data_IF_325425691286
#
_entry.id   IF_325425691286
#
_cell.length_a   1.000
_cell.length_b   1.000
_cell.length_c   1.000
_cell.angle_alpha   90.00
_cell.angle_beta   90.00
_cell.angle_gamma   90.00
#
_symmetry.space_group_name_H-M   'P 1'
#
loop_
_entity.id
_entity.type
_entity.pdbx_description
1 polymer ?
#
# COMPACT_ATOMS: atom_id res chain seq x y z
N UNK A 1 -10.14 19.90 -25.15
CA UNK A 1 -10.09 20.05 -23.74
C UNK A 1 -8.85 20.00 -23.21
N UNK A 2 -8.33 21.16 -22.34
CA UNK A 2 -6.86 21.50 -21.80
C UNK A 2 -6.87 20.18 -20.52
N UNK A 3 -5.88 19.44 -20.68
CA UNK A 3 -5.42 18.47 -19.74
C UNK A 3 -5.30 19.13 -18.23
N UNK A 4 -5.38 19.02 -17.57
CA UNK A 4 -4.65 19.36 -16.06
C UNK A 4 -3.53 18.81 -16.37
N UNK A 5 -2.75 19.87 -15.17
CA UNK A 5 -0.89 19.47 -14.84
C UNK A 5 -1.10 17.76 -14.25
N UNK A 6 -2.48 17.80 -13.40
CA UNK A 6 -2.33 16.65 -12.44
C UNK A 6 -3.08 15.34 -13.62
N UNK A 7 -3.77 15.52 -14.84
CA UNK A 7 -4.10 14.46 -15.58
C UNK A 7 -2.58 14.20 -16.19
N UNK A 8 -1.84 14.64 -16.30
CA UNK A 8 -0.50 14.19 -17.32
C UNK A 8 0.23 13.86 -16.17
N UNK A 9 0.36 14.16 -14.98
CA UNK A 9 0.85 13.02 -13.89
C UNK A 9 0.88 12.20 -13.58
N UNK A 10 -0.60 11.75 -13.34
CA UNK A 10 -1.57 10.06 -13.08
C UNK A 10 -1.34 9.63 -14.59
N UNK A 11 -1.49 10.09 -16.08
CA UNK A 11 -1.09 9.15 -17.17
C UNK A 11 0.58 9.05 -17.02
N UNK A 12 1.48 9.69 -16.85
CA UNK A 12 2.47 9.41 -16.75
C UNK A 12 2.98 8.28 -15.73
N UNK A 13 2.47 8.52 -14.51
CA UNK A 13 3.21 7.81 -13.30
C UNK A 13 2.28 6.37 -13.73
N UNK A 14 1.28 6.32 -13.86
CA UNK A 14 0.80 4.75 -14.05
C UNK A 14 0.67 3.94 -15.46
N UNK A 15 1.50 4.92 -16.43
CA UNK A 15 1.60 4.48 -17.79
C UNK A 15 1.90 2.87 -17.77
N UNK A 16 2.83 2.29 -17.28
CA UNK A 16 3.27 0.89 -17.20
C UNK A 16 2.73 0.22 -16.36
N UNK A 17 1.88 0.93 -15.35
CA UNK A 17 1.47 -0.06 -13.94
C UNK A 17 0.46 -0.93 -14.65
N UNK A 18 0.60 -2.13 -14.00
CA UNK A 18 -0.31 -3.60 -14.51
C UNK A 18 -1.65 -3.46 -13.26
N UNK A 19 -2.48 -2.16 -13.98
CA UNK A 19 -3.72 -2.26 -12.82
C UNK A 19 -4.54 -3.88 -12.99
N UNK A 20 -4.47 -4.22 -13.81
CA UNK A 20 -5.02 -5.69 -14.34
C UNK A 20 -4.47 -6.96 -13.57
N UNK A 21 -3.58 -6.93 -12.99
CA UNK A 21 -2.65 -7.70 -12.94
C UNK A 21 -2.62 -7.74 -10.89
N UNK A 22 -3.36 -8.94 -10.63
CA UNK A 22 -4.19 -9.10 -8.99
C UNK A 22 -2.01 -9.88 -8.99
N UNK A 23 -2.21 -9.16 -7.42
CA UNK A 23 -0.92 -9.50 -6.62
C UNK A 23 -1.31 -10.96 -6.28
N UNK A 24 -0.59 -11.47 -6.51
CA UNK A 24 -0.17 -12.98 -6.06
C UNK A 24 0.10 -13.03 -4.76
N UNK A 25 -1.15 -12.95 -3.62
CA UNK A 25 -1.23 -12.89 -2.15
C UNK A 25 -1.46 -14.23 -2.32
N UNK A 26 -0.94 -14.78 -0.16
CA UNK A 26 -1.34 -16.12 -0.32
C UNK A 26 -2.91 -16.26 -0.15
N UNK A 27 -4.03 -15.98 -0.87
CA UNK A 27 -5.10 -16.58 -0.50
C UNK A 27 -5.47 -17.80 -0.22
N UNK A 28 -6.32 -17.87 1.01
CA UNK A 28 -6.76 -19.48 1.38
C UNK A 28 -7.83 -19.70 0.54
N UNK A 29 -8.44 -19.10 -0.39
CA UNK A 29 -9.53 -19.32 -0.95
C UNK A 29 -9.40 -18.60 -2.80
N UNK A 30 -9.07 -19.72 -3.15
CA UNK A 30 -9.38 -19.08 -4.75
C UNK A 30 -10.80 -18.69 -5.25
N UNK A 31 -10.53 -17.28 -6.14
CA UNK A 31 -11.86 -16.41 -6.26
C UNK A 31 -11.98 -16.79 -7.75
N UNK A 32 -12.91 -17.34 -8.34
CA UNK A 32 -13.81 -17.71 -9.46
C UNK A 32 -13.79 -16.30 -10.29
N UNK A 33 -13.23 -16.30 -11.50
CA UNK A 33 -13.22 -14.87 -12.30
C UNK A 33 -15.08 -14.65 -12.57
N UNK A 34 -15.74 -15.25 -12.22
CA UNK A 34 -17.26 -14.92 -12.47
C UNK A 34 -17.79 -14.18 -10.87
N UNK A 35 -17.42 -14.68 -9.63
CA UNK A 35 -17.50 -14.08 -8.62
C UNK A 35 -17.90 -12.75 -8.12
N UNK A 36 -19.04 -12.24 -7.79
CA UNK A 36 -19.19 -10.59 -7.61
C UNK A 36 -18.61 -10.60 -5.99
N UNK A 37 -18.05 -9.49 -6.35
CA UNK A 37 -17.29 -8.83 -4.83
C UNK A 37 -18.30 -8.83 -3.71
N UNK A 38 -18.45 -9.21 -3.06
CA UNK A 38 -19.11 -9.91 -1.48
C UNK A 38 -18.91 -8.41 -0.79
N UNK A 39 -17.98 -7.86 -0.61
CA UNK A 39 -17.73 -6.34 0.16
C UNK A 39 -17.63 -6.78 1.68
N UNK A 40 -17.42 -7.84 1.91
CA UNK A 40 -17.20 -8.52 3.53
C UNK A 40 -15.70 -8.84 3.71
N UNK A 41 -15.39 -7.70 5.08
CA UNK A 41 -13.98 -8.12 5.50
C UNK A 41 -14.21 -8.80 7.09
N UNK A 42 -12.87 -8.78 7.35
CA UNK A 42 -12.16 -9.17 9.14
C UNK A 42 -11.30 -7.92 9.03
N UNK A 43 -11.36 -6.96 10.45
CA UNK A 43 -10.55 -6.76 10.89
C UNK A 43 -9.22 -7.40 11.47
N UNK A 44 -7.89 -7.36 11.86
CA UNK A 44 -6.98 -7.65 12.32
C UNK A 44 -6.43 -6.52 13.19
N UNK A 45 -6.61 -6.28 14.76
CA UNK A 45 -5.61 -5.64 15.25
C UNK A 45 -4.19 -5.46 15.73
N UNK A 46 -3.27 -5.20 15.83
CA UNK A 46 -1.76 -5.70 16.78
C UNK A 46 -1.09 -4.03 16.93
N UNK A 47 -0.94 -4.17 18.46
CA UNK A 47 0.41 -3.26 18.58
C UNK A 47 1.54 -3.26 18.25
N UNK A 48 2.81 -2.54 17.96
CA UNK A 48 3.82 -2.69 18.06
C UNK A 48 4.31 -1.96 19.79
N UNK A 49 5.49 -2.87 19.75
CA UNK A 49 6.25 -2.82 21.37
C UNK A 49 6.89 -1.41 21.27
N UNK A 50 6.69 -0.93 22.59
CA UNK A 50 7.17 0.91 23.47
C UNK A 50 8.65 0.58 22.20
N UNK A 51 9.36 -0.60 22.62
CA UNK A 51 11.00 0.07 22.26
C UNK A 51 10.96 -0.41 20.17
N UNK A 52 9.96 -0.74 19.52
CA UNK A 52 10.05 -0.99 17.85
C UNK A 52 9.65 0.44 17.52
N UNK A 53 8.30 1.29 18.07
CA UNK A 53 7.82 2.35 18.23
C UNK A 53 8.93 3.14 18.21
N UNK A 54 9.31 3.08 19.61
CA UNK A 54 10.60 4.28 19.10
C UNK A 54 11.37 3.94 18.26
N UNK A 55 12.01 3.08 17.68
CA UNK A 55 13.20 3.04 17.08
C UNK A 55 12.48 3.66 16.09
N UNK A 56 10.98 3.33 15.72
CA UNK A 56 10.79 3.90 13.75
C UNK A 56 10.86 5.50 13.93
N UNK A 57 10.34 5.79 15.20
CA UNK A 57 10.38 7.59 15.07
C UNK A 57 11.81 8.19 15.16
N UNK A 58 12.29 7.91 16.36
CA UNK A 58 13.95 7.99 15.98
C UNK A 58 14.78 8.05 14.67
N UNK A 59 14.23 6.74 13.81
CA UNK A 59 14.69 6.35 12.42
C UNK A 59 14.01 7.71 11.51
N UNK A 60 12.64 7.80 11.44
CA UNK A 60 11.86 8.20 10.89
C UNK A 60 12.39 10.20 10.55
N UNK A 61 13.01 10.31 12.32
CA UNK A 61 13.33 11.85 12.29
C UNK A 61 14.60 11.65 12.04
N UNK A 62 15.76 11.10 12.35
CA UNK A 62 16.86 11.08 11.63
C UNK A 62 16.98 11.09 9.72
N UNK A 63 16.44 10.70 9.58
CA UNK A 63 16.12 10.66 7.58
C UNK A 63 15.30 11.66 7.29
N UNK A 64 14.55 12.68 8.40
CA UNK A 64 13.75 13.79 8.02
C UNK A 64 12.10 13.47 7.25
N UNK A 65 11.76 11.69 7.16
CA UNK A 65 10.47 11.40 6.75
C UNK A 65 9.77 11.38 7.83
N UNK A 66 8.34 11.43 7.27
CA UNK A 66 7.12 11.02 8.14
C UNK A 66 7.27 9.93 8.53
N UNK A 67 6.46 9.76 9.92
CA UNK A 67 6.43 8.51 10.36
C UNK A 67 5.15 7.36 8.96
N UNK A 68 4.35 8.10 8.87
CA UNK A 68 3.30 7.22 7.49
C UNK A 68 4.15 6.75 6.55
N UNK A 69 4.92 7.66 5.97
CA UNK A 69 6.08 6.92 4.83
C UNK A 69 6.87 5.97 5.01
N UNK A 70 7.59 6.09 6.36
CA UNK A 70 8.18 5.22 7.05
C UNK A 70 7.43 3.70 6.77
N UNK A 71 6.35 3.63 7.58
CA UNK A 71 5.27 2.69 7.76
C UNK A 71 5.09 1.94 6.64
N UNK A 72 4.70 3.06 5.16
CA UNK A 72 4.41 2.49 4.00
C UNK A 72 5.42 2.03 3.27
N UNK A 73 6.98 2.54 3.54
CA UNK A 73 7.75 1.78 2.80
C UNK A 73 7.83 0.35 3.67
N UNK A 74 7.91 0.09 4.71
CA UNK A 74 7.84 -0.59 5.48
C UNK A 74 6.97 -1.49 4.84
N UNK A 75 5.56 -0.92 4.67
CA UNK A 75 4.14 -2.66 4.27
C UNK A 75 4.98 -2.79 2.53
N UNK A 76 5.80 -1.65 1.98
CA UNK A 76 5.77 -2.05 0.56
C UNK A 76 7.05 -3.41 0.82
N UNK A 77 8.15 -3.11 1.78
CA UNK A 77 8.84 -4.36 2.00
C UNK A 77 7.87 -5.63 2.25
N UNK A 78 7.42 -5.91 3.23
CA UNK A 78 6.31 -6.94 3.54
C UNK A 78 6.02 -7.26 2.42
N UNK A 79 5.16 -6.55 1.53
CA UNK A 79 4.41 -7.35 -0.11
C UNK A 79 5.78 -7.69 -0.63
N UNK A 80 6.91 -6.76 -0.44
CA UNK A 80 7.82 -7.59 -1.69
C UNK A 80 8.46 -8.97 -1.06
N UNK A 81 8.61 -9.15 0.14
CA UNK A 81 8.95 -10.59 0.50
C UNK A 81 7.99 -11.69 0.45
N UNK A 82 6.78 -11.41 0.52
CA UNK A 82 5.33 -12.17 0.41
C UNK A 82 4.86 -12.71 -0.80
N UNK A 83 5.41 -11.75 -1.90
CA UNK A 83 5.52 -12.14 -3.19
C UNK A 83 5.83 -12.44 -3.97
N UNK A 84 7.02 -13.06 -3.12
CA UNK A 84 8.31 -13.41 -4.04
C UNK A 84 9.11 -12.44 -4.75
N UNK A 85 9.71 -11.86 -4.44
CA UNK A 85 9.83 -10.58 -4.77
C UNK A 85 9.74 -9.67 -6.08
N UNK A 86 8.09 -9.12 -6.46
CA UNK A 86 7.63 -8.47 -6.96
C UNK A 86 8.22 -7.27 -6.54
N UNK A 87 8.38 -6.39 -7.65
CA UNK A 87 9.27 -4.62 -7.15
C UNK A 87 8.45 -3.99 -7.66
N UNK A 88 7.56 -4.16 -8.53
CA UNK A 88 6.12 -3.31 -9.12
C UNK A 88 5.00 -3.26 -8.35
N UNK A 89 4.75 -2.47 -7.59
CA UNK A 89 3.66 -2.91 -6.58
C UNK A 89 2.79 -1.47 -6.68
N UNK A 90 1.58 -1.34 -7.17
CA UNK A 90 0.89 -0.26 -6.91
C UNK A 90 -0.08 -0.20 -5.61
N UNK A 91 0.58 0.83 -4.66
CA UNK A 91 -0.60 0.67 -3.24
C UNK A 91 -1.71 2.35 -3.04
N UNK A 92 -2.87 1.93 -2.50
CA UNK A 92 -3.45 3.12 -2.50
C UNK A 92 -3.57 3.34 -1.49
N UNK A 93 -3.25 5.11 -0.45
CA UNK A 93 -3.03 5.25 0.85
C UNK A 93 -4.37 6.34 0.40
N UNK A 94 -5.41 6.55 1.37
CA UNK A 94 -6.34 7.24 1.73
C UNK A 94 -5.62 8.10 2.95
N UNK A 95 -5.58 9.77 1.90
CA UNK A 95 -5.10 10.87 2.55
C UNK A 95 -6.34 11.48 3.25
N UNK A 96 -7.61 11.34 2.88
CA UNK A 96 -8.55 12.27 3.88
C UNK A 96 -8.08 11.37 5.26
N UNK A 97 -7.82 12.73 6.33
CA UNK A 97 -7.68 12.50 7.75
C UNK A 97 -9.10 12.68 7.98
N UNK A 98 -10.14 12.95 8.07
CA UNK A 98 -11.29 12.87 8.44
C UNK A 98 -11.62 11.54 9.44
N UNK A 99 -11.24 11.36 10.45
CA UNK A 99 -11.59 10.70 11.31
C UNK A 99 -13.20 11.28 11.51
N UNK A 100 -13.84 10.09 12.08
CA UNK A 100 -15.19 9.93 12.75
C UNK A 100 -14.07 9.22 14.06
#
# INVERSE_FOLDING_TARGET
MSMTGASMFWLDALHDCKLDQSLPLPFDRFRLSNEHRTSRGTSVSFDFSHDLSHGFLIHASANKMSLEHLIFAVYFIFLFKLTIGQTDLCLTMNINNNRY
#
